data_IF_362590083696
#
_entry.id   IF_362590083696
#
_cell.length_a   1.000
_cell.length_b   1.000
_cell.length_c   1.000
_cell.angle_alpha   90.00
_cell.angle_beta   90.00
_cell.angle_gamma   90.00
#
_symmetry.space_group_name_H-M   'P 1'
#
loop_
_entity.id
_entity.type
_entity.pdbx_description
1 polymer ?
#
# COMPACT_ATOMS: atom_id res chain seq x y z
N UNK A 1 16.44 5.94 1.37
CA UNK A 1 17.50 6.91 2.14
C UNK A 1 18.32 6.04 3.14
N UNK A 2 19.53 5.73 2.91
CA UNK A 2 20.20 5.29 4.13
C UNK A 2 20.74 6.49 5.26
N UNK A 3 20.03 6.78 6.17
CA UNK A 3 20.41 7.52 6.99
C UNK A 3 21.53 7.17 8.52
N UNK A 4 22.46 7.91 8.81
CA UNK A 4 23.91 7.53 9.64
C UNK A 4 23.68 8.32 10.82
N UNK A 5 23.36 7.78 12.12
CA UNK A 5 23.08 8.67 13.29
C UNK A 5 24.46 9.09 14.16
N UNK A 6 25.56 8.66 13.79
CA UNK A 6 27.30 8.55 14.13
C UNK A 6 27.38 7.53 14.60
N UNK A 7 26.29 6.19 15.01
CA UNK A 7 26.92 4.76 15.49
C UNK A 7 25.87 3.96 14.71
N UNK A 8 25.35 4.04 13.88
CA UNK A 8 24.23 3.31 13.52
C UNK A 8 23.68 4.28 12.14
N UNK A 9 23.54 2.77 11.05
CA UNK A 9 22.48 2.98 9.48
C UNK A 9 21.36 2.47 9.83
N UNK A 10 20.26 4.03 9.41
CA UNK A 10 18.97 3.60 9.17
C UNK A 10 18.37 3.57 7.66
N UNK A 11 17.50 2.43 7.70
CA UNK A 11 17.08 2.63 6.08
C UNK A 11 17.09 1.10 5.43
N UNK A 12 16.80 -0.10 6.73
CA UNK A 12 17.23 -1.26 6.35
C UNK A 12 15.64 -1.56 6.37
N UNK A 13 15.49 -2.28 5.35
CA UNK A 13 13.54 -3.10 5.34
C UNK A 13 12.74 -2.85 6.86
N UNK A 14 12.29 -2.20 6.64
CA UNK A 14 10.81 -2.36 8.25
C UNK A 14 9.52 -2.66 7.84
N UNK A 15 9.28 -4.05 8.22
CA UNK A 15 8.05 -4.40 7.71
C UNK A 15 7.65 -5.22 9.12
N UNK A 16 8.06 -4.99 10.70
CA UNK A 16 7.87 -5.65 11.60
C UNK A 16 8.37 -7.25 11.61
N UNK A 17 9.32 -7.32 10.69
CA UNK A 17 10.01 -9.04 10.34
C UNK A 17 10.52 -8.97 11.64
N UNK A 18 10.30 -8.78 13.40
CA UNK A 18 11.25 -9.03 14.68
C UNK A 18 12.67 -9.42 14.44
N UNK A 19 13.40 -8.86 13.33
CA UNK A 19 14.49 -9.31 13.26
C UNK A 19 15.18 -8.02 14.09
N UNK A 20 16.18 -8.50 15.03
CA UNK A 20 16.88 -6.90 15.83
C UNK A 20 18.67 -6.78 14.85
N UNK A 21 19.09 -7.39 13.72
CA UNK A 21 20.05 -7.18 13.34
C UNK A 21 20.56 -6.59 11.73
N UNK A 22 21.32 -5.98 11.39
CA UNK A 22 21.82 -4.95 10.36
C UNK A 22 21.82 -6.13 8.93
N UNK A 23 21.53 -7.32 9.11
CA UNK A 23 21.12 -8.40 8.35
C UNK A 23 20.33 -8.39 6.92
N UNK A 24 19.42 -7.43 6.90
CA UNK A 24 18.43 -7.12 5.84
C UNK A 24 19.06 -6.61 4.69
N UNK A 25 18.53 -6.76 3.62
CA UNK A 25 18.94 -5.95 2.12
C UNK A 25 18.95 -4.42 2.89
N UNK A 26 19.24 -3.45 2.18
CA UNK A 26 18.87 -2.10 2.08
C UNK A 26 17.40 -1.92 1.32
N UNK A 27 16.79 -1.19 1.61
CA UNK A 27 15.21 -0.93 0.81
C UNK A 27 15.95 -0.11 -0.47
N UNK A 28 15.25 -0.63 -1.27
CA UNK A 28 15.28 0.34 -2.92
C UNK A 28 14.06 0.87 -3.15
N UNK A 29 12.87 1.13 -2.21
CA UNK A 29 11.73 1.52 -2.66
C UNK A 29 10.98 1.56 -1.34
N UNK A 30 10.31 2.66 -1.36
CA UNK A 30 9.66 3.48 -0.27
C UNK A 30 7.66 2.98 -0.57
N UNK A 31 6.75 2.22 0.16
CA UNK A 31 5.42 2.52 -0.16
C UNK A 31 5.37 3.20 0.57
N UNK A 32 4.13 4.73 0.52
CA UNK A 32 3.58 5.42 0.99
C UNK A 32 2.11 5.28 0.88
N UNK A 33 1.70 5.49 2.17
CA UNK A 33 0.56 5.35 1.74
C UNK A 33 -0.74 6.55 2.86
N UNK A 34 -1.39 7.27 2.36
CA UNK A 34 -2.16 8.44 2.36
C UNK A 34 -3.70 8.43 1.96
N UNK A 35 -4.21 8.97 2.76
CA UNK A 35 -5.76 9.01 2.82
C UNK A 35 -6.10 10.44 2.56
N UNK A 36 -6.67 10.64 1.34
CA UNK A 36 -7.16 12.16 0.74
C UNK A 36 -8.45 12.28 0.69
N UNK A 37 -8.63 13.42 1.30
CA UNK A 37 -10.85 13.95 1.61
C UNK A 37 -10.92 13.96 -0.30
N UNK A 38 -12.16 13.18 -0.67
CA UNK A 38 -12.78 13.40 -1.81
C UNK A 38 -13.41 15.28 -1.78
N UNK A 39 -14.22 15.43 -0.76
CA UNK A 39 -14.93 16.46 -0.20
C UNK A 39 -14.26 17.37 0.11
N UNK A 40 -13.08 17.25 0.78
CA UNK A 40 -12.31 18.38 1.41
C UNK A 40 -10.77 17.95 0.82
N UNK A 41 -10.55 19.50 1.73
CA UNK A 41 -8.54 19.82 1.05
C UNK A 41 -7.91 19.46 1.87
N UNK A 42 -8.00 18.04 2.57
CA UNK A 42 -7.18 17.38 3.19
C UNK A 42 -6.71 16.11 3.05
N UNK A 43 -5.16 15.73 3.23
CA UNK A 43 -4.43 14.36 3.13
C UNK A 43 -4.23 14.02 4.43
N UNK A 44 -4.11 12.72 4.85
CA UNK A 44 -3.12 12.24 6.00
C UNK A 44 -2.64 11.22 5.82
N UNK A 45 -0.97 11.25 6.20
CA UNK A 45 -0.21 10.10 5.98
C UNK A 45 -0.44 9.38 7.06
N UNK A 46 -0.90 8.03 6.14
CA UNK A 46 -1.13 6.94 7.29
C UNK A 46 -0.07 5.78 7.58
N UNK A 47 1.45 6.25 6.76
CA UNK A 47 2.72 5.68 7.14
C UNK A 47 3.81 5.19 5.87
N UNK A 48 4.38 4.83 5.76
CA UNK A 48 5.86 5.10 5.11
C UNK A 48 6.64 3.41 5.53
N UNK A 49 6.85 2.23 4.44
CA UNK A 49 7.18 1.36 4.41
C UNK A 49 8.39 0.98 3.71
N UNK A 50 9.50 1.11 3.96
CA UNK A 50 10.70 1.16 3.47
C UNK A 50 11.06 -0.80 2.66
N UNK A 51 10.92 -0.57 1.41
CA UNK A 51 11.27 -2.19 1.08
C UNK A 51 12.39 -2.52 0.33
N UNK A 52 12.75 -3.96 0.17
CA UNK A 52 13.88 -4.39 -0.92
C UNK A 52 12.69 -5.12 -1.60
N UNK A 53 12.29 -5.20 -2.36
CA UNK A 53 11.38 -5.87 -3.59
C UNK A 53 10.20 -6.43 -2.59
N UNK A 54 9.16 -5.63 -2.50
CA UNK A 54 7.63 -6.01 -1.87
C UNK A 54 6.75 -6.53 -3.46
N UNK A 55 6.58 -8.06 -3.34
CA UNK A 55 5.70 -8.74 -4.43
C UNK A 55 4.50 -7.95 -4.29
N UNK A 56 3.51 -8.49 -5.73
CA UNK A 56 1.91 -7.65 -5.56
C UNK A 56 1.34 -8.16 -4.72
N UNK A 57 1.20 -9.27 -4.10
CA UNK A 57 0.73 -9.52 -3.14
C UNK A 57 0.66 -8.89 -1.40
N UNK A 58 2.04 -8.98 -1.09
CA UNK A 58 2.50 -8.31 -0.37
C UNK A 58 1.65 -6.28 -0.14
N UNK A 59 1.88 -5.89 -1.30
CA UNK A 59 1.47 -4.81 -1.56
C UNK A 59 -0.09 -4.79 -1.05
N UNK A 60 -0.67 -5.42 -1.66
CA UNK A 60 -1.90 -5.90 -1.22
C UNK A 60 -2.54 -6.05 -0.02
N UNK A 61 -1.82 -6.67 0.43
CA UNK A 61 -2.02 -7.27 1.93
C UNK A 61 -1.82 -5.93 3.14
N UNK A 62 -0.82 -4.97 2.59
CA UNK A 62 -0.39 -3.94 3.16
C UNK A 62 -1.70 -2.64 3.34
N UNK A 63 -2.45 -2.66 1.75
CA UNK A 63 -3.33 -2.07 1.62
C UNK A 63 -4.54 -2.38 2.02
N UNK A 64 -4.81 -3.57 1.99
CA UNK A 64 -5.88 -4.20 2.91
C UNK A 64 -5.95 -3.95 4.26
N UNK A 65 -4.99 -4.27 4.56
CA UNK A 65 -4.90 -3.64 6.24
C UNK A 65 -4.87 -2.41 6.62
N UNK A 66 -4.90 -1.45 5.59
CA UNK A 66 -4.87 0.19 5.85
C UNK A 66 -6.63 0.14 5.91
N UNK A 67 -7.01 -0.23 4.63
CA UNK A 67 -8.59 -0.08 4.19
C UNK A 67 -9.72 -0.93 5.47
N UNK A 68 -9.25 -1.81 6.19
CA UNK A 68 -9.60 -2.62 7.44
C UNK A 68 -9.53 -1.43 8.33
N UNK A 69 -8.47 -1.06 8.85
CA UNK A 69 -8.13 0.20 9.84
C UNK A 69 -9.22 1.04 9.90
N UNK A 70 -8.88 1.77 8.51
CA UNK A 70 -9.85 3.29 8.55
C UNK A 70 -11.54 2.83 8.22
N UNK A 71 -11.47 1.82 8.00
CA UNK A 71 -12.77 1.38 7.88
C UNK A 71 -13.44 1.29 9.54
N UNK A 72 -12.72 0.02 10.41
CA UNK A 72 -13.07 0.52 11.91
C UNK A 72 -12.79 2.06 12.58
N UNK A 73 -12.76 2.78 11.53
CA UNK A 73 -12.70 4.39 12.16
C UNK A 73 -13.93 5.02 12.16
N UNK A 74 -14.56 3.90 11.23
CA UNK A 74 -15.92 4.49 10.17
C UNK A 74 -15.66 5.14 9.34
N UNK A 75 -14.40 5.44 8.77
CA UNK A 75 -14.25 5.97 7.55
C UNK A 75 -14.25 5.02 6.10
N UNK A 76 -14.84 5.86 5.36
CA UNK A 76 -15.21 5.04 3.60
C UNK A 76 -14.21 5.66 2.91
N UNK A 77 -12.89 4.52 1.96
CA UNK A 77 -12.84 5.06 1.53
C UNK A 77 -13.37 4.06 -0.04
N UNK A 78 -13.70 4.92 -0.77
CA UNK A 78 -14.37 4.72 -2.24
C UNK A 78 -13.59 4.05 -3.27
N UNK A 79 -12.04 4.77 -3.09
CA UNK A 79 -10.97 4.30 -3.92
C UNK A 79 -9.78 4.15 -3.52
N UNK A 80 -9.02 3.48 -4.31
CA UNK A 80 -7.42 3.68 -4.43
C UNK A 80 -6.87 4.31 -5.50
N UNK A 81 -5.75 4.82 -5.74
CA UNK A 81 -5.31 5.39 -6.86
C UNK A 81 -3.88 5.17 -6.64
N UNK A 82 -2.84 4.87 -7.56
CA UNK A 82 -1.48 4.59 -7.37
C UNK A 82 -0.56 5.21 -8.52
N UNK A 83 0.67 5.70 -8.66
CA UNK A 83 1.39 6.22 -9.36
C UNK A 83 1.39 5.08 -10.17
N UNK A 84 1.45 5.13 -12.25
CA UNK A 84 1.56 4.50 -13.25
C UNK A 84 2.39 3.40 -13.03
N UNK A 85 3.83 3.36 -12.71
CA UNK A 85 4.58 2.14 -12.86
C UNK A 85 3.63 0.72 -12.98
N UNK A 86 4.66 -0.20 -13.55
CA UNK A 86 4.08 -1.70 -13.73
C UNK A 86 3.89 -2.18 -12.56
N UNK A 87 4.52 -2.08 -11.60
CA UNK A 87 5.34 -2.63 -10.22
C UNK A 87 3.53 -2.86 -9.03
N UNK A 88 2.67 -1.42 -9.41
CA UNK A 88 1.15 -1.48 -8.90
C UNK A 88 0.04 -2.17 -9.88
N UNK A 89 0.12 -2.62 -11.23
CA UNK A 89 -0.03 -3.81 -11.47
C UNK A 89 -0.65 -4.86 -10.75
N UNK A 90 0.61 -5.26 -10.40
CA UNK A 90 0.57 -6.70 -9.71
C UNK A 90 0.17 -6.66 -8.26
N UNK A 91 -0.46 -5.91 -7.83
CA UNK A 91 -0.73 -5.51 -6.89
C UNK A 91 -2.34 -5.30 -6.76
N UNK A 92 -2.73 -4.33 -7.98
CA UNK A 92 -4.09 -4.53 -8.47
C UNK A 92 -5.00 -6.18 -8.46
N UNK A 93 -3.59 -6.64 -9.23
CA UNK A 93 -4.18 -8.04 -9.40
C UNK A 93 -4.47 -8.81 -8.63
N UNK A 94 -3.64 -8.76 -7.23
CA UNK A 94 -3.56 -9.41 -6.01
C UNK A 94 -4.83 -9.01 -5.19
N UNK A 95 -5.66 -8.15 -5.35
CA UNK A 95 -6.78 -7.06 -5.03
C UNK A 95 -8.13 -7.76 -6.12
N UNK A 96 -7.85 -8.45 -6.89
CA UNK A 96 -8.83 -8.95 -7.50
C UNK A 96 -9.57 -7.82 -8.81
N UNK A 97 -8.71 -6.42 -8.86
CA UNK A 97 -8.56 -5.82 -10.34
C UNK A 97 -8.11 -6.26 -11.29
N UNK A 98 -9.11 -6.54 -12.18
CA UNK A 98 -8.26 -7.21 -13.97
C UNK A 98 -8.07 -6.11 -15.00
N UNK A 99 -7.46 -5.44 -14.68
CA UNK A 99 -6.20 -4.18 -15.88
C UNK A 99 -6.16 -5.14 -17.32
N UNK A 100 -7.09 -5.53 -17.86
CA UNK A 100 -6.99 -6.13 -19.63
C UNK A 100 -7.94 -5.51 -20.54
N UNK A 101 -7.35 -4.88 -21.25
CA UNK A 101 -8.01 -3.91 -22.64
C UNK A 101 -9.74 -4.68 -22.81
N UNK A 102 -9.63 -6.28 -22.94
CA UNK A 102 -10.65 -6.25 -23.30
C UNK A 102 -11.67 -7.06 -22.42
N UNK A 103 -11.20 -6.75 -20.76
CA UNK A 103 -12.16 -7.27 -19.99
C UNK A 103 -11.72 -6.56 -18.65
N UNK A 104 -12.24 -5.20 -18.61
CA UNK A 104 -11.70 -4.11 -17.67
C UNK A 104 -12.20 -4.31 -16.27
N UNK A 105 -12.09 -4.83 -15.04
CA UNK A 105 -12.52 -4.99 -13.60
C UNK A 105 -12.00 -4.13 -13.24
N UNK A 106 -12.20 -2.63 -12.38
CA UNK A 106 -11.53 -1.65 -11.58
C UNK A 106 -12.42 -1.84 -10.29
N UNK A 107 -13.38 -2.53 -10.25
CA UNK A 107 -13.48 -2.40 -8.49
C UNK A 107 -13.42 -4.02 -7.91
N UNK A 108 -12.89 -3.75 -6.82
CA UNK A 108 -13.01 -5.26 -5.72
C UNK A 108 -13.84 -5.31 -4.07
N UNK A 109 -13.81 -6.46 -3.49
CA UNK A 109 -14.45 -5.90 -2.85
C UNK A 109 -13.58 -5.48 -1.26
N UNK A 110 -14.33 -5.06 -0.95
CA UNK A 110 -13.48 -4.28 0.46
C UNK A 110 -13.43 -5.09 1.58
N UNK A 111 -12.11 -5.29 2.15
CA UNK A 111 -11.51 -6.41 2.62
C UNK A 111 -12.41 -6.81 4.13
N UNK A 112 -12.99 -6.00 4.75
CA UNK A 112 -14.18 -5.60 6.13
C UNK A 112 -15.26 -5.89 5.52
N UNK A 113 -15.53 -5.43 4.50
CA UNK A 113 -17.04 -5.92 4.51
C UNK A 113 -17.26 -6.11 2.55
N UNK A 114 -17.83 -7.38 2.24
CA UNK A 114 -17.87 -7.70 0.98
C UNK A 114 -18.71 -7.07 0.15
N UNK A 115 -19.99 -6.22 0.72
CA UNK A 115 -21.06 -5.82 0.04
C UNK A 115 -20.76 -4.55 -0.36
N UNK A 116 -19.19 -3.85 0.17
CA UNK A 116 -18.93 -2.56 0.10
C UNK A 116 -17.55 -2.88 -1.39
N UNK A 117 -17.86 -1.88 -3.04
CA UNK A 117 -16.86 -2.15 -3.77
C UNK A 117 -15.86 -0.82 -3.35
N UNK A 118 -14.71 -1.15 -3.78
CA UNK A 118 -13.76 -0.30 -3.61
C UNK A 118 -13.04 -0.05 -5.57
N UNK A 119 -13.19 1.03 -5.69
CA UNK A 119 -12.22 1.02 -7.10
C UNK A 119 -11.30 1.49 -7.33
N UNK A 120 -10.31 0.89 -8.51
CA UNK A 120 -9.19 1.31 -8.18
C UNK A 120 -8.61 2.22 -9.65
N UNK A 121 -7.91 2.98 -9.85
CA UNK A 121 -7.25 4.09 -10.96
C UNK A 121 -5.85 3.74 -10.93
N UNK A 122 -5.42 4.38 -11.96
CA UNK A 122 -3.95 4.65 -11.87
C UNK A 122 -3.97 5.82 -12.85
#
# INVERSE_FOLDING_TARGET
>A
MIEFDGSKYYGYVDIGTGVPNDSMPPATEVLVLMVVAIHGNWKIHMGNFMIHELCGRGKANLVCTALSKVYDMGIIIPSITCDGPSFNFAMFNSLGVVLCPNNLETTFPHPSNHEIKNSSYI
#
